data_IF_651657176834
#
_entry.id   IF_651657176834
#
_cell.length_a   1.000
_cell.length_b   1.000
_cell.length_c   1.000
_cell.angle_alpha   90.00
_cell.angle_beta   90.00
_cell.angle_gamma   90.00
#
_symmetry.space_group_name_H-M   'P 1'
#
loop_
_entity.id
_entity.type
_entity.pdbx_description
1 polymer ?
#
# COMPACT_ATOMS: atom_id res chain seq x y z
N UNK A 1 -2.65 18.30 1.64
CA UNK A 1 -2.14 18.03 2.99
C UNK A 1 -1.67 16.94 3.20
N UNK A 2 -0.44 16.38 3.25
CA UNK A 2 -0.08 15.23 3.59
C UNK A 2 0.99 15.30 5.02
N UNK A 3 0.34 15.08 5.76
CA UNK A 3 1.34 15.38 7.14
C UNK A 3 2.52 13.95 6.79
N UNK A 4 4.04 14.53 7.15
CA UNK A 4 5.07 13.65 7.28
C UNK A 4 4.95 13.05 8.63
N UNK A 5 5.77 11.92 8.53
CA UNK A 5 5.76 10.82 10.02
C UNK A 5 6.64 9.58 9.63
N UNK A 6 7.94 9.63 10.54
CA UNK A 6 8.59 8.72 10.39
C UNK A 6 8.86 8.51 12.42
N UNK A 7 9.07 7.63 13.04
CA UNK A 7 9.82 6.03 12.44
C UNK A 7 9.48 5.23 12.86
N UNK A 8 10.27 3.65 12.44
CA UNK A 8 10.60 2.49 13.37
C UNK A 8 9.59 1.29 14.03
N UNK A 9 10.56 0.50 13.72
CA UNK A 9 10.07 -1.37 13.99
C UNK A 9 9.43 -2.00 13.36
N UNK A 10 10.08 -2.86 12.55
CA UNK A 10 9.33 -4.79 12.31
C UNK A 10 8.94 -4.91 13.15
N UNK A 11 7.58 -5.30 12.95
CA UNK A 11 7.04 -6.49 13.71
C UNK A 11 7.29 -7.49 12.94
N UNK A 12 7.18 -8.89 13.95
CA UNK A 12 7.08 -10.57 13.07
C UNK A 12 5.63 -10.77 12.81
N UNK A 13 6.01 -11.76 11.40
CA UNK A 13 4.92 -12.37 10.74
C UNK A 13 4.16 -13.21 11.80
N UNK A 14 2.77 -12.68 12.41
CA UNK A 14 2.03 -13.62 12.90
C UNK A 14 0.89 -13.95 11.48
N UNK A 15 1.10 -15.09 11.49
CA UNK A 15 0.38 -15.96 10.48
C UNK A 15 -1.04 -15.91 10.88
N UNK A 16 -2.23 -15.47 10.02
CA UNK A 16 -3.53 -15.43 10.22
C UNK A 16 -4.19 -14.46 10.64
N UNK A 17 -4.01 -13.46 10.74
CA UNK A 17 -4.97 -12.07 11.39
C UNK A 17 -4.87 -11.26 10.12
N UNK A 18 -5.68 -10.64 9.49
CA UNK A 18 -5.78 -9.93 8.03
C UNK A 18 -4.94 -8.74 8.42
N UNK A 19 -4.37 -8.09 7.41
CA UNK A 19 -2.89 -7.26 7.39
C UNK A 19 -3.79 -6.28 7.79
N UNK A 20 -3.68 -5.82 8.68
CA UNK A 20 -3.89 -3.98 9.00
C UNK A 20 -2.37 -3.42 9.64
N UNK A 21 -1.79 -2.97 8.57
CA UNK A 21 -0.99 -2.35 8.54
C UNK A 21 -1.78 -0.79 9.76
N UNK A 22 -0.86 -0.84 10.79
CA UNK A 22 -1.36 0.07 11.35
C UNK A 22 -0.76 1.72 10.96
N UNK A 23 -1.83 2.66 10.02
CA UNK A 23 -1.50 4.02 9.71
C UNK A 23 -1.61 4.12 8.71
N UNK A 24 -2.43 2.74 7.96
CA UNK A 24 -2.66 2.95 6.64
C UNK A 24 -4.44 3.38 6.39
N UNK A 25 -4.61 4.68 5.88
CA UNK A 25 -6.16 4.98 5.25
C UNK A 25 -6.66 4.18 4.87
N UNK A 26 -7.89 3.82 4.59
CA UNK A 26 -9.25 3.09 4.06
C UNK A 26 -8.57 3.08 2.80
N UNK A 27 -8.32 4.60 1.84
CA UNK A 27 -8.04 4.56 0.50
C UNK A 27 -6.26 3.50 0.03
N UNK A 28 -5.57 3.73 1.24
CA UNK A 28 -4.40 3.52 0.87
C UNK A 28 -3.75 2.04 1.25
N UNK A 29 -4.91 1.46 2.15
CA UNK A 29 -5.33 -0.29 2.39
C UNK A 29 -6.06 -0.46 0.60
N UNK A 30 -6.88 -0.21 -0.02
CA UNK A 30 -7.40 -0.40 -1.50
C UNK A 30 -6.07 -0.07 -2.47
N UNK A 31 -5.45 0.92 -2.30
CA UNK A 31 -4.33 0.94 -2.98
C UNK A 31 -3.03 -0.11 -3.20
N UNK A 32 -2.76 -0.59 -1.65
CA UNK A 32 -2.60 -1.90 -1.39
C UNK A 32 -2.63 -2.84 -1.84
N UNK A 33 -4.16 -3.47 -1.51
CA UNK A 33 -4.49 -4.32 -2.41
C UNK A 33 -4.76 -4.57 -4.12
N UNK A 34 -4.54 -3.69 -4.53
CA UNK A 34 -4.75 -3.81 -5.96
C UNK A 34 -3.05 -3.89 -6.42
N UNK A 35 -2.19 -3.39 -5.67
CA UNK A 35 -0.84 -3.86 -5.94
C UNK A 35 -0.05 -4.80 -5.25
N UNK A 36 -1.03 -5.93 -4.63
CA UNK A 36 -1.05 -7.17 -4.07
C UNK A 36 -1.20 -8.08 -5.59
N UNK A 37 -2.19 -7.15 -6.61
CA UNK A 37 -2.57 -7.63 -7.70
C UNK A 37 -1.88 -7.66 -9.03
N UNK A 38 -0.84 -6.81 -8.50
CA UNK A 38 0.26 -6.73 -9.68
C UNK A 38 -0.26 -5.42 -10.44
N UNK A 39 -1.06 -4.82 -10.38
CA UNK A 39 -1.82 -3.83 -11.11
C UNK A 39 -1.21 -2.18 -11.21
N UNK A 40 -0.75 -1.67 -12.54
CA UNK A 40 0.04 -0.29 -12.53
C UNK A 40 -0.96 0.71 -11.80
N UNK A 41 -0.31 2.05 -12.23
CA UNK A 41 -1.02 3.20 -11.92
C UNK A 41 -1.89 3.70 -12.58
N UNK A 42 -2.32 3.27 -14.20
CA UNK A 42 -3.17 3.83 -14.78
C UNK A 42 -4.15 2.39 -14.21
N UNK A 43 -4.04 1.43 -13.92
CA UNK A 43 -5.20 0.25 -13.57
C UNK A 43 -5.51 0.65 -12.32
N UNK A 44 -5.09 0.89 -11.41
CA UNK A 44 -5.38 1.38 -10.26
C UNK A 44 -6.18 2.74 -10.55
N UNK A 45 -5.87 3.96 -11.02
CA UNK A 45 -6.76 4.57 -11.43
C UNK A 45 -8.00 4.55 -11.88
N UNK A 46 -7.58 4.02 -12.95
CA UNK A 46 -8.99 3.45 -13.84
C UNK A 46 -9.85 2.56 -12.56
N UNK A 47 -9.24 1.71 -11.36
CA UNK A 47 -10.40 1.07 -10.69
C UNK A 47 -10.74 1.90 -9.39
N UNK A 48 -9.93 2.87 -9.02
CA UNK A 48 -10.12 3.87 -7.92
C UNK A 48 -11.53 5.18 -8.51
N UNK A 49 -11.77 5.20 -9.84
CA UNK A 49 -12.17 6.42 -10.35
C UNK A 49 -11.21 7.84 -9.89
N UNK A 50 -9.82 7.64 -10.47
CA UNK A 50 -8.84 9.22 -9.85
C UNK A 50 -7.96 9.19 -10.87
N UNK A 51 -7.09 10.17 -10.86
CA UNK A 51 -6.53 10.23 -12.07
C UNK A 51 -4.92 9.87 -11.51
N UNK A 52 -4.27 9.17 -12.56
CA UNK A 52 -2.79 8.32 -12.74
C UNK A 52 -2.04 9.04 -11.64
N UNK A 53 -2.27 10.45 -11.74
CA UNK A 53 -1.12 11.42 -10.89
C UNK A 53 -1.86 11.29 -9.51
N UNK A 54 -2.65 10.81 -9.42
CA UNK A 54 -3.28 10.89 -7.55
C UNK A 54 -3.06 9.29 -7.22
N UNK A 55 -3.16 8.15 -8.07
CA UNK A 55 -2.54 6.75 -7.92
C UNK A 55 -1.34 6.57 -7.73
N UNK A 56 -0.57 7.86 -8.24
CA UNK A 56 1.34 7.64 -8.12
C UNK A 56 1.38 8.03 -6.72
N UNK A 57 0.52 9.28 -6.19
CA UNK A 57 1.03 9.88 -4.90
C UNK A 57 0.30 8.71 -3.56
N UNK A 58 -0.56 8.14 -3.74
CA UNK A 58 -1.44 7.49 -3.01
C UNK A 58 0.14 6.03 -2.98
N UNK A 59 -0.15 5.42 -4.23
CA UNK A 59 1.25 4.70 -4.10
C UNK A 59 2.55 4.72 -3.39
N UNK A 60 3.43 6.07 -3.74
CA UNK A 60 4.17 6.52 -2.93
C UNK A 60 4.00 6.75 -1.71
N UNK A 61 2.91 6.94 -0.77
CA UNK A 61 2.08 7.19 0.35
C UNK A 61 2.44 5.73 1.30
N UNK A 62 2.02 4.88 0.39
CA UNK A 62 1.75 3.15 0.81
C UNK A 62 3.17 2.79 1.06
N UNK A 63 4.28 3.16 0.19
CA UNK A 63 5.39 2.26 -0.31
C UNK A 63 5.99 3.27 1.67
N UNK A 64 5.98 4.43 1.31
CA UNK A 64 6.63 5.66 2.97
C UNK A 64 6.27 4.72 3.84
N UNK A 65 4.59 4.42 4.51
CA UNK A 65 4.35 4.03 5.46
C UNK A 65 4.03 2.61 6.10
N UNK A 66 4.41 1.51 4.81
CA UNK A 66 4.83 0.26 4.83
C UNK A 66 6.57 0.46 4.54
N UNK A 67 7.06 1.22 5.08
CA UNK A 67 8.60 1.15 4.97
C UNK A 67 9.42 0.97 4.09
N UNK A 68 8.98 0.26 2.84
CA UNK A 68 9.55 -0.30 1.51
C UNK A 68 9.94 0.96 0.65
N UNK A 69 10.84 0.32 -0.04
CA UNK A 69 11.38 1.57 -1.42
C UNK A 69 10.76 0.48 -2.65
N UNK A 70 10.34 -0.25 -2.37
CA UNK A 70 9.78 -0.76 -4.08
C UNK A 70 7.93 -1.16 -4.17
N UNK A 71 7.39 -0.90 -5.17
CA UNK A 71 6.40 -1.87 -5.26
C UNK A 71 5.74 -3.29 -5.37
N UNK A 72 7.46 -3.97 -5.62
CA UNK A 72 7.39 -4.93 -5.47
C UNK A 72 7.21 -5.96 -4.30
N UNK A 73 7.80 -5.47 -3.34
CA UNK A 73 7.89 -5.78 -1.85
C UNK A 73 6.42 -5.24 -1.57
N UNK A 74 5.69 -4.02 -1.69
CA UNK A 74 4.73 -3.76 -1.11
C UNK A 74 3.67 -5.08 -2.16
N UNK A 75 3.73 -5.38 -3.23
CA UNK A 75 2.80 -6.40 -3.92
C UNK A 75 2.88 -7.30 -3.01
N UNK A 76 4.48 -7.93 -2.48
CA UNK A 76 4.71 -8.94 -1.86
C UNK A 76 3.90 -9.42 -0.80
N UNK A 77 4.44 -7.87 0.49
CA UNK A 77 3.25 -8.33 1.41
C UNK A 77 2.04 -8.28 1.42
N UNK A 78 1.35 -7.15 0.46
CA UNK A 78 -0.30 -7.66 0.27
C UNK A 78 -0.53 -9.39 -0.28
N UNK A 79 0.13 -9.86 -1.26
CA UNK A 79 0.25 -11.42 -1.30
C UNK A 79 0.20 -12.24 -0.39
N UNK A 80 0.88 -11.74 0.62
CA UNK A 80 1.38 -12.63 2.12
C UNK A 80 0.12 -12.45 2.95
N UNK A 81 -0.19 -11.31 2.46
CA UNK A 81 -1.32 -10.80 3.63
C UNK A 81 -3.03 -11.13 3.34
N UNK A 82 -3.23 -11.69 2.38
CA UNK A 82 -4.23 -12.18 1.84
C UNK A 82 -4.64 -11.42 0.96
N UNK A 83 -4.41 -10.09 0.47
CA UNK A 83 -4.84 -8.84 0.12
C UNK A 83 -4.97 -8.95 -1.45
#
# INVERSE_FOLDING_TARGET
MWRRARPAGAPAVARGEGFVSPGLTPRERDVLALLGRTMTNTQIARHLHIEESTAKTHVQSVLSKLGVHTRVEAALMASRAGL
#
